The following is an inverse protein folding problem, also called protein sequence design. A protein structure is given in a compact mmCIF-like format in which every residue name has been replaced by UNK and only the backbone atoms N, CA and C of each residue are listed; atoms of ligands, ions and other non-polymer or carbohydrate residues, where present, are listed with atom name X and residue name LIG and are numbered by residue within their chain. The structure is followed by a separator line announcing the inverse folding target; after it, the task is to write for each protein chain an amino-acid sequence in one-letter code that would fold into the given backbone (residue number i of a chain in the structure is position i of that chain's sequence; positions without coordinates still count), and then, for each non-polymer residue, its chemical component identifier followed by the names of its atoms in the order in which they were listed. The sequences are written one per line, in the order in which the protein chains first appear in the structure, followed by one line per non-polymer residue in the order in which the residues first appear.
data_IF_915830568536
#
_entry.id   IF_915830568536
#
_cell.length_a   1.000
_cell.length_b   1.000
_cell.length_c   1.000
_cell.angle_alpha   90.00
_cell.angle_beta   90.00
_cell.angle_gamma   90.00
#
_symmetry.space_group_name_H-M   'P 1'
#
loop_
_entity.id
_entity.type
_entity.pdbx_description
1 polymer ?
#
# COMPACT_ATOMS: atom_id res chain seq x y z
N UNK A 1 54.27 14.52 2.45
CA UNK A 1 53.29 13.96 3.04
C UNK A 1 52.20 14.76 3.16
N UNK A 2 51.29 14.79 1.85
CA UNK A 2 50.13 15.50 1.99
C UNK A 2 49.32 14.54 1.48
N UNK A 3 48.50 14.55 2.27
CA UNK A 3 47.21 13.71 2.70
C UNK A 3 46.55 14.40 1.70
N UNK A 4 45.93 13.73 0.76
CA UNK A 4 44.79 14.09 -0.36
C UNK A 4 43.83 14.35 0.25
N UNK A 5 42.72 15.00 0.94
CA UNK A 5 41.56 14.89 1.73
C UNK A 5 40.01 14.74 0.27
N UNK A 6 40.17 13.60 -0.11
CA UNK A 6 38.94 13.21 -1.07
C UNK A 6 37.55 13.78 -0.68
N UNK A 7 37.17 14.81 -0.91
CA UNK A 7 36.03 15.59 -0.83
C UNK A 7 34.94 14.74 -1.63
N UNK A 8 33.89 13.97 -0.98
CA UNK A 8 32.56 12.91 -1.82
C UNK A 8 32.66 14.31 -2.44
N UNK A 9 32.18 13.50 -3.89
CA UNK A 9 30.95 14.08 -4.88
C UNK A 9 29.93 15.10 -3.95
N UNK A 10 29.37 16.24 -4.31
CA UNK A 10 28.82 17.12 -3.98
C UNK A 10 27.31 16.35 -4.72
N UNK A 11 26.49 15.37 -3.71
CA UNK A 11 24.67 15.04 -4.07
C UNK A 11 23.88 15.98 -4.99
N UNK A 12 23.67 16.05 -5.82
CA UNK A 12 22.63 16.99 -6.85
C UNK A 12 21.86 16.94 -5.73
N UNK A 13 20.80 17.75 -5.68
CA UNK A 13 19.12 17.97 -4.97
C UNK A 13 18.65 17.21 -5.27
N UNK A 14 17.88 16.33 -4.47
CA UNK A 14 16.96 14.92 -4.69
C UNK A 14 16.22 15.50 -4.60
N UNK A 15 15.05 15.19 -6.08
CA UNK A 15 13.92 15.43 -6.35
C UNK A 15 12.88 14.78 -5.66
N UNK A 16 11.70 16.25 -5.07
CA UNK A 16 10.64 15.68 -4.40
C UNK A 16 9.67 14.44 -5.06
N UNK A 17 10.26 13.69 -6.02
CA UNK A 17 9.53 12.36 -6.26
C UNK A 17 10.57 11.24 -5.84
N UNK A 18 11.72 11.56 -5.36
CA UNK A 18 12.30 10.51 -4.04
C UNK A 18 11.24 9.98 -3.46
N UNK A 19 10.13 10.78 -2.42
CA UNK A 19 9.20 10.53 -0.98
C UNK A 19 8.44 9.76 -1.84
N UNK A 20 7.62 9.48 -2.55
CA UNK A 20 6.50 8.85 -2.82
C UNK A 20 7.24 7.78 -3.91
N UNK A 21 8.22 7.30 -4.36
CA UNK A 21 8.95 6.40 -4.75
C UNK A 21 9.19 5.56 -3.91
N UNK A 22 9.65 6.03 -2.86
CA UNK A 22 10.19 5.25 -1.39
C UNK A 22 9.32 4.59 -1.11
N UNK A 23 8.17 5.48 -0.11
CA UNK A 23 6.54 5.18 0.36
C UNK A 23 6.34 3.78 -0.37
N UNK A 24 6.21 3.83 -1.57
CA UNK A 24 5.81 2.87 -2.76
C UNK A 24 6.67 1.17 -2.63
N UNK A 25 7.49 1.81 -2.57
CA UNK A 25 9.00 0.35 -2.65
C UNK A 25 8.64 -0.15 -1.01
N UNK A 26 8.44 0.70 -0.13
CA UNK A 26 8.53 -0.14 1.56
C UNK A 26 7.25 -0.60 1.23
N UNK A 27 5.89 0.08 0.68
CA UNK A 27 4.46 -0.85 0.67
C UNK A 27 4.89 -1.93 -0.08
N UNK A 28 5.43 -2.23 -1.10
CA UNK A 28 5.35 -3.49 -2.15
C UNK A 28 6.19 -4.43 -0.92
N UNK A 29 6.90 -4.17 -0.07
CA UNK A 29 7.85 -5.19 0.26
C UNK A 29 6.85 -5.75 1.17
N UNK A 30 6.47 -4.57 2.31
CA UNK A 30 5.43 -5.17 3.12
C UNK A 30 4.27 -5.75 2.74
N UNK A 31 3.77 -6.00 1.46
CA UNK A 31 2.94 -6.60 0.85
C UNK A 31 2.86 -7.72 0.63
N UNK A 32 4.45 -7.81 -0.15
CA UNK A 32 4.94 -9.07 -0.12
C UNK A 32 5.28 -10.17 1.49
N UNK A 33 5.56 -8.86 2.25
CA UNK A 33 6.26 -9.91 3.29
C UNK A 33 4.57 -10.50 4.54
N UNK A 34 3.31 -10.01 3.82
CA UNK A 34 2.07 -10.62 4.37
C UNK A 34 1.71 -11.40 3.33
N UNK A 35 1.84 -11.81 2.39
CA UNK A 35 1.61 -12.77 1.27
C UNK A 35 2.64 -14.02 1.43
N UNK A 36 3.68 -13.97 1.89
CA UNK A 36 4.49 -14.88 2.56
C UNK A 36 4.22 -14.91 3.78
N UNK A 37 3.24 -14.29 4.97
CA UNK A 37 3.22 -14.90 5.98
C UNK A 37 4.06 -14.71 7.23
N UNK A 38 4.99 -13.24 6.41
CA UNK A 38 6.06 -13.52 7.50
C UNK A 38 5.94 -11.88 8.26
N UNK A 39 5.48 -11.82 9.35
CA UNK A 39 5.24 -10.46 10.26
C UNK A 39 6.43 -9.96 10.59
N UNK A 40 7.21 -10.57 11.05
CA UNK A 40 8.20 -9.60 11.51
C UNK A 40 8.64 -8.26 10.19
N UNK A 41 9.35 -8.93 8.95
CA UNK A 41 9.28 -7.51 8.26
C UNK A 41 8.56 -7.41 8.04
N UNK A 42 7.29 -7.56 7.14
CA UNK A 42 6.00 -6.80 7.60
C UNK A 42 5.40 -5.53 7.87
N UNK A 43 5.86 -5.49 9.02
CA UNK A 43 5.46 -4.47 10.38
C UNK A 43 6.94 -3.70 10.28
N UNK A 44 8.52 -4.34 10.62
CA UNK A 44 9.38 -3.35 9.84
C UNK A 44 9.19 -2.52 9.17
N UNK A 45 8.34 -3.12 7.60
CA UNK A 45 8.90 -1.89 6.40
C UNK A 45 7.27 -0.95 6.42
N UNK A 46 6.25 -1.73 7.08
CA UNK A 46 5.15 -0.37 7.48
C UNK A 46 5.24 0.45 8.60
N UNK A 47 6.24 -0.13 9.13
CA UNK A 47 6.92 1.32 10.52
C UNK A 47 7.76 2.16 9.80
N UNK A 48 8.82 1.73 9.14
CA UNK A 48 8.80 2.47 8.36
C UNK A 48 8.66 3.44 7.45
N UNK A 49 7.70 3.19 6.72
CA UNK A 49 7.21 3.84 5.93
C UNK A 49 6.06 4.93 6.58
N UNK A 50 5.54 4.38 7.68
CA UNK A 50 4.73 5.54 9.04
C UNK A 50 6.21 6.14 9.42
N UNK A 51 7.04 6.02 9.70
CA UNK A 51 8.16 7.04 10.48
C UNK A 51 8.94 8.48 9.12
N UNK A 52 8.56 7.72 7.91
CA UNK A 52 8.71 8.34 6.71
C UNK A 52 7.59 9.52 6.48
N UNK A 53 6.66 9.03 6.42
CA UNK A 53 5.58 9.86 5.88
C UNK A 53 4.61 10.44 6.98
N UNK A 54 5.87 10.74 8.51
CA UNK A 54 5.52 11.34 9.85
C UNK A 54 7.01 12.34 9.64
N UNK A 55 7.83 12.59 8.38
CA UNK A 55 9.04 13.68 8.74
C UNK A 55 8.25 14.88 8.40
N UNK A 56 8.49 15.85 9.04
CA UNK A 56 8.36 17.28 8.62
C UNK A 56 8.97 17.84 7.43
N UNK A 57 9.75 17.56 7.05
CA UNK A 57 10.83 17.75 5.63
C UNK A 57 10.69 16.35 4.86
N UNK A 58 10.79 16.28 4.02
CA UNK A 58 11.30 15.23 2.87
C UNK A 58 13.07 14.96 2.94
N UNK A 59 13.64 13.68 3.30
CA UNK A 59 14.38 13.02 3.53
C UNK A 59 15.41 13.70 2.39
N UNK A 60 16.95 14.12 2.79
CA UNK A 60 17.83 14.83 1.85
C UNK A 60 18.60 13.78 1.33
N UNK A 61 19.10 13.25 2.57
CA UNK A 61 20.24 12.66 2.61
C UNK A 61 19.99 11.29 3.38
N UNK A 62 21.06 10.40 3.20
CA UNK A 62 20.90 8.76 3.58
C UNK A 62 20.82 9.36 5.37
N UNK A 63 22.26 9.98 5.62
CA UNK A 63 22.32 10.40 7.06
C UNK A 63 21.49 10.48 7.63
N UNK A 64 20.32 10.85 6.97
CA UNK A 64 18.98 11.62 8.06
C UNK A 64 18.20 10.25 8.52
N UNK A 65 18.54 8.83 7.80
CA UNK A 65 18.03 8.02 8.48
C UNK A 65 18.54 7.31 9.47
N UNK A 66 19.72 7.72 9.84
CA UNK A 66 20.55 6.82 11.13
C UNK A 66 19.50 7.26 12.34
N UNK A 67 19.30 8.20 12.75
CA UNK A 67 18.80 8.45 13.60
C UNK A 67 16.96 8.63 14.16
N UNK A 68 16.64 7.68 13.12
CA UNK A 68 15.38 7.08 12.55
C UNK A 68 14.67 6.10 13.81
N UNK A 69 14.06 6.20 14.05
CA UNK A 69 13.61 5.25 15.10
C UNK A 69 13.08 3.82 13.73
N UNK A 70 12.45 2.65 14.49
CA UNK A 70 12.22 1.66 13.95
C UNK A 70 12.57 1.31 12.16
N UNK A 71 13.77 1.76 11.77
CA UNK A 71 14.48 1.23 10.69
C UNK A 71 15.71 0.16 10.48
N UNK A 72 15.18 -0.63 10.60
CA UNK A 72 16.11 -2.18 10.92
C UNK A 72 17.36 -2.51 9.76
N UNK A 73 18.01 -2.78 9.55
CA UNK A 73 19.24 -2.86 8.74
C UNK A 73 18.68 -3.32 7.11
N UNK A 74 18.08 -4.08 7.03
CA UNK A 74 16.95 -4.24 5.85
C UNK A 74 16.66 -3.11 5.28
N UNK A 75 15.43 -2.72 5.77
CA UNK A 75 14.98 -1.47 5.50
C UNK A 75 15.94 -0.25 4.89
N UNK A 76 16.89 -0.03 5.81
CA UNK A 76 17.92 1.16 5.68
C UNK A 76 18.72 0.67 4.27
N UNK A 77 18.85 -0.72 3.90
CA UNK A 77 19.68 -0.85 2.92
C UNK A 77 18.80 -0.98 1.68
N UNK A 78 17.06 -0.95 1.97
CA UNK A 78 16.20 -0.65 0.38
C UNK A 78 16.62 0.71 0.45
N UNK A 79 16.06 1.36 1.85
CA UNK A 79 16.16 3.02 1.17
C UNK A 79 17.47 3.82 0.52
N UNK A 80 18.84 3.19 0.73
CA UNK A 80 19.81 3.16 0.44
C UNK A 80 19.92 3.17 -1.15
N UNK A 81 19.74 1.70 -1.92
CA UNK A 81 19.75 1.04 -3.07
C UNK A 81 18.71 2.61 -3.57
N UNK A 82 17.74 2.71 -2.91
CA UNK A 82 16.82 3.73 -3.67
C UNK A 82 17.54 5.46 -3.98
N UNK A 83 17.61 5.77 -2.91
CA UNK A 83 18.63 6.71 -2.68
C UNK A 83 20.10 6.75 -4.01
N UNK A 84 20.68 5.91 -3.75
CA UNK A 84 21.66 5.62 -4.71
C UNK A 84 21.73 5.49 -6.34
N UNK A 85 20.86 4.17 -6.45
CA UNK A 85 20.48 3.81 -7.62
C UNK A 85 18.91 4.71 -8.08
N UNK A 86 18.26 4.99 -7.62
CA UNK A 86 16.60 4.94 -8.01
C UNK A 86 15.84 4.03 -7.90
N UNK A 87 16.64 2.85 -7.50
CA UNK A 87 15.70 1.63 -7.20
C UNK A 87 16.32 0.33 -6.42
N UNK A 88 15.58 -0.29 -5.70
CA UNK A 88 16.06 -1.29 -5.12
C UNK A 88 15.84 -2.77 -5.80
N UNK A 89 16.94 -3.15 -6.00
CA UNK A 89 17.00 -5.15 -6.81
C UNK A 89 16.04 -5.96 -6.30
N UNK A 90 15.67 -5.95 -4.98
CA UNK A 90 15.24 -6.48 -3.84
C UNK A 90 13.63 -5.91 -4.27
N UNK A 91 12.95 -4.93 -4.54
CA UNK A 91 12.01 -3.80 -4.78
C UNK A 91 11.59 -4.62 -6.33
N UNK A 92 12.21 -4.68 -7.21
CA UNK A 92 12.36 -5.04 -8.90
C UNK A 92 12.17 -6.57 -8.32
N UNK A 93 12.75 -7.68 -7.76
CA UNK A 93 12.53 -8.74 -7.97
C UNK A 93 11.27 -9.45 -7.04
N UNK A 94 10.56 -8.43 -6.58
CA UNK A 94 9.15 -8.51 -5.66
C UNK A 94 8.32 -8.19 -6.93
N UNK A 95 8.37 -7.31 -7.58
CA UNK A 95 7.50 -6.71 -8.74
C UNK A 95 7.51 -7.51 -9.56
N UNK A 96 9.06 -8.17 -9.97
CA UNK A 96 8.67 -9.50 -11.10
C UNK A 96 8.35 -10.78 -10.76
N UNK A 97 8.29 -10.94 -9.80
CA UNK A 97 7.51 -11.92 -9.36
C UNK A 97 5.83 -12.17 -9.35
N UNK A 98 5.81 -13.95 -9.91
CA UNK A 98 4.72 -13.96 -10.49
C UNK A 98 3.66 -13.98 -9.42
N UNK A 99 4.17 -14.84 -8.52
CA UNK A 99 3.17 -15.17 -7.00
C UNK A 99 2.85 -13.88 -6.47
N UNK A 100 3.97 -12.80 -6.34
CA UNK A 100 3.20 -11.59 -5.42
C UNK A 100 2.32 -10.72 -7.18
N UNK A 101 2.34 -10.96 -8.39
CA UNK A 101 1.81 -10.53 -9.00
C UNK A 101 0.25 -11.00 -8.65
N UNK A 102 0.58 -12.17 -9.14
CA UNK A 102 -1.24 -12.66 -9.31
C UNK A 102 -1.97 -12.24 -7.88
N UNK A 103 -1.23 -12.65 -7.06
CA UNK A 103 -1.71 -12.58 -5.70
C UNK A 103 -1.92 -11.06 -5.41
N UNK A 104 -1.70 -10.19 -5.70
CA UNK A 104 -1.81 -8.90 -5.95
C UNK A 104 -3.33 -8.24 -6.75
N UNK A 105 -3.23 -9.15 -7.94
CA UNK A 105 -4.61 -9.36 -8.74
C UNK A 105 -5.67 -9.67 -8.50
N UNK A 106 -5.42 -11.06 -7.27
CA UNK A 106 -6.69 -11.53 -6.38
C UNK A 106 -6.90 -10.50 -5.20
N UNK A 107 -6.28 -10.26 -4.74
CA UNK A 107 -6.48 -9.60 -3.57
C UNK A 107 -6.90 -8.64 -3.33
N UNK A 108 -7.06 -7.63 -4.88
CA UNK A 108 -7.85 -6.48 -5.63
C UNK A 108 -9.40 -6.74 -5.36
N UNK A 109 -9.92 -7.80 -5.84
CA UNK A 109 -11.16 -8.32 -5.55
C UNK A 109 -11.94 -8.22 -3.85
N UNK A 110 -13.07 -7.00 -3.51
CA UNK A 110 -13.93 -7.29 -2.59
C UNK A 110 -13.97 -8.57 -2.28
N UNK A 111 -13.46 -9.24 -0.54
CA UNK A 111 -13.73 -10.34 0.11
C UNK A 111 -12.76 -11.49 -0.42
N UNK A 112 -11.70 -11.13 -1.29
CA UNK A 112 -10.48 -12.12 -1.01
C UNK A 112 -9.74 -11.40 -0.54
N UNK A 113 -9.07 -12.07 0.44
CA UNK A 113 -7.94 -12.15 1.20
C UNK A 113 -6.58 -12.98 0.89
N UNK A 114 -5.81 -12.69 1.14
CA UNK A 114 -4.27 -13.50 1.18
C UNK A 114 -4.59 -14.96 1.29
N UNK A 115 -5.27 -15.71 1.68
CA UNK A 115 -5.50 -17.37 1.89
C UNK A 115 -6.06 -17.51 0.86
N UNK A 116 -7.70 -17.08 0.68
CA UNK A 116 -8.21 -17.15 -0.38
C UNK A 116 -7.13 -17.15 -2.06
N UNK A 117 -6.91 -16.08 -1.99
CA UNK A 117 -5.40 -16.01 -3.40
C UNK A 117 -4.58 -16.73 -3.53
N UNK A 118 -4.09 -17.03 -2.49
CA UNK A 118 -3.22 -18.47 -2.34
C UNK A 118 -3.85 -19.50 -2.87
N UNK A 119 -5.22 -19.99 -2.68
CA UNK A 119 -5.57 -21.21 -2.66
C UNK A 119 -5.79 -21.36 -4.21
N UNK A 120 -6.03 -19.91 -4.56
CA UNK A 120 -6.07 -19.60 -6.59
C UNK A 120 -4.96 -20.19 -6.94
N UNK A 121 -3.88 -19.23 -6.82
CA UNK A 121 -2.94 -19.53 -7.20
C UNK A 121 -2.22 -21.05 -7.17
N UNK A 122 -2.29 -21.52 -6.28
CA UNK A 122 -1.94 -23.56 -6.05
C UNK A 122 -2.33 -24.32 -7.06
N UNK A 123 -3.82 -23.65 -7.33
CA UNK A 123 -4.49 -24.25 -8.19
C UNK A 123 -4.13 -23.63 -9.96
N UNK A 124 -3.09 -23.18 -9.55
CA UNK A 124 -2.58 -22.77 -11.46
C UNK A 124 -3.54 -21.37 -11.88
N UNK A 125 -4.02 -20.69 -11.21
CA UNK A 125 -5.26 -19.37 -12.05
C UNK A 125 -3.85 -18.21 -11.53
N UNK A 126 -4.57 -17.31 -12.57
CA UNK A 126 -3.32 -16.18 -12.52
C UNK A 126 -3.96 -15.29 -12.94
N UNK A 127 -5.26 -15.21 -13.47
CA UNK A 127 -6.26 -14.08 -13.81
C UNK A 127 -7.54 -14.13 -13.02
N UNK A 128 -8.56 -13.18 -12.93
CA UNK A 128 -9.49 -13.10 -12.96
C UNK A 128 -11.23 -13.63 -13.33
N UNK A 129 -10.78 -13.85 -14.27
CA UNK A 129 -11.40 -14.65 -15.56
C UNK A 129 -11.92 -15.90 -15.48
N UNK A 130 -10.46 -16.69 -15.06
CA UNK A 130 -10.67 -17.60 -14.66
C UNK A 130 -11.18 -18.00 -13.23
N UNK A 131 -11.28 -17.22 -12.59
CA UNK A 131 -11.91 -17.45 -11.44
C UNK A 131 -13.50 -17.38 -11.44
N UNK A 132 -14.11 -16.78 -12.59
CA UNK A 132 -15.74 -16.11 -12.78
C UNK A 132 -15.89 -17.40 -13.39
N UNK A 133 -15.34 -18.47 -14.92
CA UNK A 133 -15.38 -18.90 -15.45
C UNK A 133 -14.96 -20.89 -15.15
N UNK A 134 -14.78 -21.15 -13.67
CA UNK A 134 -14.09 -22.25 -12.99
C UNK A 134 -15.67 -22.44 -12.31
N UNK A 135 -16.79 -23.62 -12.52
CA UNK A 135 -17.73 -23.73 -11.76
C UNK A 135 -17.23 -24.58 -10.70
N UNK A 136 -16.38 -24.95 -10.39
CA UNK A 136 -15.61 -25.35 -8.89
C UNK A 136 -15.01 -24.74 -8.48
N UNK A 137 -15.19 -23.36 -8.55
CA UNK A 137 -15.01 -22.30 -7.49
C UNK A 137 -16.72 -21.64 -6.86
N UNK A 138 -16.73 -22.05 -5.48
CA UNK A 138 -17.87 -21.45 -5.27
C UNK A 138 -17.14 -19.94 -4.50
N UNK A 139 -18.30 -19.11 -5.23
CA UNK A 139 -17.81 -17.91 -4.57
C UNK A 139 -18.61 -17.42 -3.37
N UNK A 140 -17.99 -16.66 -2.20
CA UNK A 140 -19.33 -16.58 -0.78
C UNK A 140 -20.14 -14.98 -1.40
N UNK A 141 -20.86 -14.60 -0.67
CA UNK A 141 -21.72 -13.53 -0.59
C UNK A 141 -20.93 -12.13 -1.22
N UNK A 142 -19.65 -11.77 -0.27
CA UNK A 142 -18.73 -10.45 -0.48
C UNK A 142 -17.60 -10.54 -1.35
N UNK A 143 -17.55 -12.05 -2.08
CA UNK A 143 -16.50 -11.91 -3.43
C UNK A 143 -17.58 -12.05 -4.67
N UNK A 144 -18.88 -12.53 -4.14
CA UNK A 144 -19.69 -12.13 -5.51
C UNK A 144 -20.07 -10.75 -6.03
N UNK A 145 -20.40 -10.01 -4.92
CA UNK A 145 -19.98 -8.61 -4.87
C UNK A 145 -19.35 -8.26 -5.19
N UNK A 146 -17.68 -8.65 -4.67
CA UNK A 146 -16.69 -8.15 -5.32
C UNK A 146 -16.59 -8.41 -7.15
N UNK A 147 -16.62 -9.16 -7.33
CA UNK A 147 -16.37 -9.32 -8.95
C UNK A 147 -17.42 -8.58 -9.61
N UNK A 148 -18.85 -7.97 -8.70
CA UNK A 148 -19.78 -7.47 -10.00
C UNK A 148 -19.82 -6.37 -9.84
N UNK A 149 -19.21 -5.68 -9.21
CA UNK A 149 -18.88 -4.34 -8.72
C UNK A 149 -17.45 -3.77 -8.75
N UNK A 150 -16.46 -4.56 -9.15
CA UNK A 150 -14.98 -4.78 -9.11
C UNK A 150 -14.68 -3.40 -10.29
N UNK A 151 -15.04 -3.16 -11.25
CA UNK A 151 -14.69 -1.67 -11.53
C UNK A 151 -14.87 -0.42 -11.36
N UNK A 152 -16.04 -0.22 -10.08
CA UNK A 152 -16.67 0.89 -9.31
C UNK A 152 -15.94 0.68 -8.45
N UNK A 153 -16.02 -0.46 -7.40
CA UNK A 153 -14.95 -0.74 -5.97
C UNK A 153 -13.24 -0.12 -6.42
N UNK A 154 -12.83 -0.59 -7.62
CA UNK A 154 -11.35 -0.48 -7.45
C UNK A 154 -11.29 1.49 -8.05
N UNK A 155 -12.09 2.27 -8.18
CA UNK A 155 -12.05 3.44 -8.09
C UNK A 155 -11.51 4.28 -6.82
N UNK A 156 -10.74 4.99 -6.82
CA UNK A 156 -10.43 5.81 -5.75
C UNK A 156 -12.16 6.61 -5.68
N UNK A 157 -12.42 6.87 -4.16
CA UNK A 157 -13.17 7.40 -3.93
C UNK A 157 -13.27 8.94 -3.87
N UNK A 158 -13.76 9.99 -3.81
CA UNK A 158 -12.98 11.54 -3.58
C UNK A 158 -13.94 11.40 -2.57
N UNK A 159 -13.46 12.68 -1.79
CA UNK A 159 -14.27 13.53 -0.77
C UNK A 159 -15.91 13.84 -1.06
N UNK A 160 -15.65 14.61 -2.20
CA UNK A 160 -17.07 14.83 -2.33
C UNK A 160 -18.34 13.53 -2.79
N UNK A 161 -17.64 12.62 -3.32
CA UNK A 161 -18.76 11.39 -3.19
C UNK A 161 -18.56 10.80 -1.63
N UNK A 162 -17.72 10.88 -0.91
CA UNK A 162 -17.57 10.42 0.69
C UNK A 162 -18.85 11.24 0.90
N UNK A 163 -18.93 12.51 1.16
CA UNK A 163 -19.71 13.93 2.04
C UNK A 163 -21.52 13.57 0.88
N UNK A 164 -21.34 13.05 -0.14
CA UNK A 164 -22.83 12.85 -0.68
C UNK A 164 -22.93 11.20 0.16
N UNK A 165 -22.80 10.31 0.47
CA UNK A 165 -22.60 9.52 0.67
C UNK A 165 -23.19 9.56 2.53
N UNK A 166 -22.28 10.66 3.11
CA UNK A 166 -22.49 11.26 4.30
C UNK A 166 -23.78 11.80 4.32
N UNK A 167 -24.32 12.63 3.28
CA UNK A 167 -25.75 13.22 3.53
C UNK A 167 -27.25 12.45 3.63
N UNK A 168 -26.81 11.30 2.40
CA UNK A 168 -28.16 10.25 2.50
C UNK A 168 -28.13 9.76 3.94
N UNK A 169 -26.82 9.01 4.61
CA UNK A 169 -27.29 8.58 5.96
C UNK A 169 -27.67 9.22 6.86
N UNK A 170 -27.33 10.72 6.80
CA UNK A 170 -27.40 11.76 7.68
C UNK A 170 -29.18 11.71 7.46
N UNK A 171 -29.63 11.84 6.41
CA UNK A 171 -31.11 11.94 5.98
C UNK A 171 -32.02 10.59 6.34
N UNK A 172 -31.79 9.71 6.21
CA UNK A 172 -32.21 8.55 6.81
C UNK A 172 -32.38 8.20 8.18
N UNK A 173 -31.13 8.63 9.00
CA UNK A 173 -30.92 8.26 10.30
C UNK A 173 -31.83 9.77 11.33
N UNK A 174 -32.02 10.66 10.58
CA UNK A 174 -32.80 11.68 11.11
C UNK A 174 -33.95 11.42 11.14
N UNK A 175 -34.79 10.50 9.82
CA UNK A 175 -36.26 9.97 10.37
C UNK A 175 -36.05 9.00 10.82
N UNK A 176 -35.52 8.44 11.78
CA UNK A 176 -35.97 7.49 12.88
C UNK A 176 -35.44 8.77 14.66
N UNK A 177 -34.47 9.55 14.21
CA UNK A 177 -34.30 9.97 15.20
C UNK A 177 -33.65 11.18 15.17
N UNK A 178 -33.95 12.67 15.66
CA UNK A 178 -33.37 13.82 15.32
C UNK A 178 -32.43 14.39 16.11
N UNK A 179 -31.86 13.59 17.34
CA UNK A 179 -30.43 13.98 17.76
C UNK A 179 -29.48 13.22 17.10
N UNK A 180 -29.33 12.82 15.59
CA UNK A 180 -28.45 11.82 15.23
C UNK A 180 -27.29 13.05 14.62
N UNK A 181 -25.87 12.74 15.01
CA UNK A 181 -25.16 13.08 14.30
C UNK A 181 -24.30 12.24 13.99
N UNK A 182 -23.64 12.58 12.57
CA UNK A 182 -22.82 11.87 11.49
C UNK A 182 -21.60 12.46 11.48
N UNK A 183 -20.84 11.93 11.24
CA UNK A 183 -19.09 12.48 11.24
C UNK A 183 -18.51 11.52 10.28
N UNK A 184 -17.65 11.77 9.40
CA UNK A 184 -16.92 10.81 8.15
C UNK A 184 -15.49 10.62 8.79
N UNK A 185 -14.94 9.83 9.16
CA UNK A 185 -14.03 8.57 9.99
C UNK A 185 -13.57 8.46 8.79
N UNK A 186 -12.40 7.58 9.34
CA UNK A 186 -10.99 6.75 8.45
C UNK A 186 -9.98 7.92 7.65
N UNK A 187 -9.72 7.08 6.53
CA UNK A 187 -9.01 8.63 5.46
C UNK A 187 -9.46 9.72 5.80
N UNK A 188 -10.80 10.05 4.98
CA UNK A 188 -11.06 11.09 4.63
C UNK A 188 -11.21 12.15 6.15
N UNK A 189 -11.49 11.62 7.82
CA UNK A 189 -11.14 12.32 8.64
C UNK A 189 -9.33 12.40 8.66
N UNK A 190 -8.90 12.02 8.21
CA UNK A 190 -7.54 12.30 8.18
C UNK A 190 -6.89 13.21 6.98
N UNK A 191 -7.71 14.14 6.39
CA UNK A 191 -8.35 14.83 5.36
C UNK A 191 -7.06 14.04 3.91
N UNK A 192 -7.46 12.87 3.55
CA UNK A 192 -7.06 12.32 2.54
C UNK A 192 -8.03 12.91 1.24
N UNK A 193 -7.48 13.24 0.27
CA UNK A 193 -8.59 14.05 -0.85
C UNK A 193 -8.61 12.65 -1.56
N UNK A 194 -8.08 11.15 -1.74
CA UNK A 194 -8.62 10.08 -2.09
C UNK A 194 -8.37 8.98 -1.26
N UNK A 195 -9.45 7.86 -1.03
CA UNK A 195 -9.06 6.74 -0.22
C UNK A 195 -8.74 5.91 -1.66
N UNK A 196 -8.06 4.62 -1.38
CA UNK A 196 -7.78 3.19 -2.41
C UNK A 196 -8.69 2.45 -1.28
N UNK A 197 -9.38 1.89 -2.09
CA UNK A 197 -11.05 1.18 -1.29
C UNK A 197 -10.29 0.19 -0.41
N UNK A 198 -8.86 -0.56 -0.57
CA UNK A 198 -8.50 -1.56 0.00
C UNK A 198 -6.82 -1.81 -0.03
N UNK A 199 -6.58 -0.83 1.23
CA UNK A 199 -5.53 -0.71 1.86
C UNK A 199 -5.68 -0.20 3.65
N UNK A 200 -6.25 -1.15 4.28
CA UNK A 200 -6.31 -1.25 5.88
C UNK A 200 -5.58 -2.42 5.95
#
# INVERSE_FOLDING_TARGET
MGTTVHLPPSYPDVPITLGQGLLDALEVLAENYEFIESIGPCLGFRRAASVLKSLPVPLRNISDIERLPCLGPETKAVIQDIFECGSSSKVEEVLTDERYRTLKIFTSVFGVGPKTAEKWYRRGLRRLEQITSDTSIHLNRMQVAGFQHYRDISKPVSKAEAEAVGRIIEEIAGSFNGDVTITLTGGFRRCLIFVPQFLS
#
